data_IF_129329985206
#
_entry.id   IF_129329985206
#
_cell.length_a   1.000
_cell.length_b   1.000
_cell.length_c   1.000
_cell.angle_alpha   90.00
_cell.angle_beta   90.00
_cell.angle_gamma   90.00
#
_symmetry.space_group_name_H-M   'P 1'
#
loop_
_entity.id
_entity.type
_entity.pdbx_description
1 polymer ?
#
# COMPACT_ATOMS: atom_id res chain seq x y z
N UNK A 1 -19.02 20.43 -43.13
CA UNK A 1 -17.44 20.65 -42.52
C UNK A 1 -17.35 20.81 -41.30
N UNK A 2 -18.92 19.82 -40.86
CA UNK A 2 -19.31 19.48 -39.24
C UNK A 2 -18.33 18.54 -38.20
N UNK A 3 -18.58 17.11 -39.63
CA UNK A 3 -17.81 15.75 -39.43
C UNK A 3 -16.76 15.72 -38.79
N UNK A 4 -16.13 16.25 -39.63
CA UNK A 4 -14.15 16.93 -39.67
C UNK A 4 -13.38 17.62 -38.32
N UNK A 5 -14.61 18.29 -37.64
CA UNK A 5 -13.94 18.85 -36.31
C UNK A 5 -14.44 17.98 -35.13
N UNK A 6 -15.36 16.88 -35.55
CA UNK A 6 -15.43 15.89 -33.98
C UNK A 6 -14.63 14.63 -34.06
N UNK A 7 -14.09 14.20 -35.33
CA UNK A 7 -12.59 13.71 -35.18
C UNK A 7 -11.61 14.03 -35.26
N UNK A 8 -11.49 15.36 -34.93
CA UNK A 8 -10.07 16.21 -34.26
C UNK A 8 -10.15 15.92 -32.54
N UNK A 9 -11.65 16.58 -32.22
CA UNK A 9 -12.01 16.22 -30.28
C UNK A 9 -11.85 15.03 -29.73
N UNK A 10 -11.90 13.75 -30.90
CA UNK A 10 -11.70 12.39 -30.09
C UNK A 10 -10.54 11.55 -30.27
N UNK A 11 -9.33 12.37 -30.65
CA UNK A 11 -8.14 11.66 -31.13
C UNK A 11 -7.32 12.35 -30.07
N UNK A 12 -7.93 13.14 -29.07
CA UNK A 12 -6.85 13.68 -27.86
C UNK A 12 -6.99 12.71 -26.42
N UNK A 13 -7.96 11.99 -26.52
CA UNK A 13 -8.02 10.59 -25.42
C UNK A 13 -6.90 10.38 -25.35
N UNK A 14 -5.09 10.81 -25.52
CA UNK A 14 -3.93 10.27 -24.79
C UNK A 14 -3.91 9.16 -23.84
N UNK A 15 -3.48 8.54 -24.63
CA UNK A 15 -3.03 7.20 -24.11
C UNK A 15 -2.01 7.80 -22.75
N UNK A 16 -2.63 7.94 -21.82
CA UNK A 16 -1.69 8.04 -20.29
C UNK A 16 -1.22 6.71 -19.84
N UNK A 17 -0.19 6.06 -21.16
CA UNK A 17 0.45 5.28 -20.44
C UNK A 17 1.28 4.91 -19.15
N UNK A 18 1.01 4.97 -17.96
CA UNK A 18 1.55 4.12 -16.77
C UNK A 18 3.03 3.74 -17.13
N UNK A 19 4.20 3.84 -16.43
CA UNK A 19 5.08 3.54 -16.27
C UNK A 19 6.04 4.35 -15.24
N UNK A 20 7.30 2.88 -14.60
CA UNK A 20 8.02 2.95 -13.41
C UNK A 20 9.68 3.51 -14.03
N UNK A 21 9.87 4.22 -13.25
CA UNK A 21 11.50 4.60 -14.11
C UNK A 21 12.42 4.89 -12.60
N UNK A 22 13.92 4.98 -12.89
CA UNK A 22 14.61 5.13 -11.72
C UNK A 22 14.56 6.83 -11.66
N UNK A 23 14.64 7.47 -10.77
CA UNK A 23 14.65 8.89 -9.80
C UNK A 23 15.53 8.71 -8.29
N UNK A 24 15.78 10.06 -8.00
CA UNK A 24 16.35 10.35 -6.32
C UNK A 24 17.09 9.11 -6.12
N UNK A 25 18.37 9.00 -7.16
CA UNK A 25 19.67 8.06 -6.75
C UNK A 25 18.74 6.73 -6.92
N UNK A 26 18.33 6.47 -7.25
CA UNK A 26 18.06 4.77 -7.69
C UNK A 26 16.43 4.10 -7.32
N UNK A 27 15.53 5.19 -6.88
CA UNK A 27 14.58 4.84 -6.27
C UNK A 27 13.58 4.88 -7.52
N UNK A 28 12.40 4.04 -6.99
CA UNK A 28 11.14 3.44 -8.09
C UNK A 28 10.34 4.99 -8.34
N UNK A 29 10.18 6.01 -9.26
CA UNK A 29 9.20 6.57 -9.19
C UNK A 29 8.20 5.74 -10.44
N UNK A 30 6.64 5.45 -9.81
CA UNK A 30 5.70 4.98 -10.70
C UNK A 30 4.36 6.02 -10.92
N UNK A 31 4.36 6.13 -11.76
CA UNK A 31 3.12 6.78 -12.44
C UNK A 31 1.70 6.67 -12.49
N UNK A 32 1.31 5.51 -12.30
CA UNK A 32 0.25 4.92 -11.82
C UNK A 32 -0.41 5.15 -10.09
N UNK A 33 0.65 4.65 -9.39
CA UNK A 33 0.38 4.86 -8.38
C UNK A 33 0.79 6.11 -7.32
N UNK A 34 1.28 7.07 -8.40
CA UNK A 34 1.62 8.69 -8.17
C UNK A 34 2.73 8.35 -6.93
N UNK A 35 3.65 7.29 -6.47
CA UNK A 35 4.27 7.23 -5.61
C UNK A 35 6.09 7.25 -6.24
N UNK A 36 6.80 7.92 -5.09
CA UNK A 36 8.02 7.00 -5.02
C UNK A 36 8.54 6.09 -4.21
N UNK A 37 9.10 5.28 -4.75
CA UNK A 37 9.50 4.21 -3.74
C UNK A 37 10.88 4.05 -3.36
N UNK A 38 11.79 4.36 -2.58
CA UNK A 38 12.58 4.68 -1.76
C UNK A 38 13.14 3.84 -0.82
N UNK A 39 13.01 2.38 -0.54
CA UNK A 39 12.82 1.77 0.39
C UNK A 39 14.14 0.91 0.19
N UNK A 40 14.51 0.45 1.16
CA UNK A 40 15.83 -0.59 1.36
C UNK A 40 16.74 -0.24 1.23
N UNK A 41 17.67 1.07 1.40
CA UNK A 41 18.71 1.15 1.08
C UNK A 41 19.46 2.11 2.78
N UNK A 42 20.11 0.99 3.31
CA UNK A 42 20.64 1.32 4.53
C UNK A 42 21.67 2.27 4.63
N UNK A 43 22.45 2.77 3.52
CA UNK A 43 23.03 3.76 3.56
C UNK A 43 22.65 5.19 3.13
N UNK A 44 21.08 4.89 3.07
CA UNK A 44 20.36 6.49 2.61
C UNK A 44 20.46 7.38 3.96
N UNK A 45 21.01 7.92 4.12
CA UNK A 45 20.71 8.65 5.60
C UNK A 45 20.09 10.37 4.88
N UNK A 46 20.47 10.23 3.74
CA UNK A 46 19.36 11.51 3.40
C UNK A 46 18.21 11.39 2.19
N UNK A 47 17.14 11.95 2.29
CA UNK A 47 16.24 12.58 1.19
C UNK A 47 17.00 13.10 -0.26
N UNK A 48 17.51 12.79 -1.50
CA UNK A 48 18.24 13.02 -2.54
C UNK A 48 16.62 13.96 -3.20
N UNK A 49 17.13 15.18 -3.20
CA UNK A 49 15.96 16.10 -4.12
C UNK A 49 16.08 16.17 -6.12
N UNK A 50 14.90 15.91 -6.92
CA UNK A 50 15.40 15.79 -8.36
C UNK A 50 15.77 17.31 -8.48
N UNK A 51 17.07 17.32 -9.57
CA UNK A 51 17.17 18.77 -10.38
C UNK A 51 15.71 19.34 -10.16
N UNK A 52 15.40 18.52 -11.33
CA UNK A 52 13.77 19.33 -11.94
C UNK A 52 12.76 19.26 -10.71
N UNK A 53 11.81 20.05 -11.04
CA UNK A 53 10.67 19.93 -10.02
C UNK A 53 9.53 18.55 -10.61
N UNK A 54 9.09 17.95 -9.87
CA UNK A 54 8.44 16.24 -10.00
C UNK A 54 7.49 16.83 -9.77
N UNK A 55 6.18 16.39 -10.59
CA UNK A 55 4.46 16.57 -10.38
C UNK A 55 3.74 15.54 -10.47
N UNK A 56 2.65 15.45 -9.71
CA UNK A 56 1.51 14.32 -10.04
C UNK A 56 1.98 12.81 -8.99
N UNK A 57 2.80 13.54 -8.11
CA UNK A 57 3.54 11.93 -6.82
C UNK A 57 2.67 13.22 -5.88
N UNK A 58 1.88 11.77 -5.03
CA UNK A 58 1.69 11.86 -3.94
C UNK A 58 2.23 11.45 -2.62
N UNK A 59 2.94 10.51 -2.68
CA UNK A 59 3.41 9.90 -1.51
C UNK A 59 4.91 9.27 -2.06
N UNK A 60 5.88 9.82 -1.04
CA UNK A 60 7.34 9.05 -0.72
C UNK A 60 7.68 8.00 -0.17
N UNK A 61 7.44 6.89 -0.22
CA UNK A 61 8.30 5.59 0.69
C UNK A 61 9.62 5.40 0.91
N UNK A 62 9.76 5.98 2.46
CA UNK A 62 11.61 6.15 2.43
C UNK A 62 11.59 4.79 3.47
N UNK A 63 10.64 3.75 3.63
CA UNK A 63 11.04 2.81 4.76
C UNK A 63 12.65 1.80 4.80
N UNK A 64 12.94 1.54 6.20
CA UNK A 64 13.94 0.57 5.81
C UNK A 64 15.18 1.00 5.46
N UNK A 65 15.55 2.89 5.66
CA UNK A 65 16.91 3.50 5.76
C UNK A 65 17.43 3.83 6.54
N UNK A 66 18.67 4.72 6.70
CA UNK A 66 18.85 5.47 8.02
C UNK A 66 18.61 7.02 7.55
N UNK A 67 17.16 7.25 7.65
CA UNK A 67 16.86 9.07 7.09
C UNK A 67 17.09 9.54 8.25
N UNK A 68 18.38 10.84 8.90
CA UNK A 68 18.51 11.37 10.10
C UNK A 68 17.06 12.72 9.83
N UNK A 69 16.96 12.88 9.05
CA UNK A 69 16.36 14.53 8.81
C UNK A 69 15.38 14.68 7.65
N UNK A 70 14.44 15.02 7.22
CA UNK A 70 13.91 15.66 6.27
C UNK A 70 14.38 16.51 5.81
N UNK A 71 14.04 17.19 4.04
CA UNK A 71 14.31 18.30 3.88
C UNK A 71 13.01 19.47 4.55
N UNK A 72 13.50 20.69 4.44
CA UNK A 72 12.09 21.33 5.16
C UNK A 72 11.32 21.27 4.33
N UNK A 73 9.65 21.70 4.62
CA UNK A 73 8.06 21.23 4.22
C UNK A 73 8.37 22.74 2.68
N UNK A 74 8.48 23.48 2.95
CA UNK A 74 8.98 24.45 1.65
C UNK A 74 9.82 23.56 0.61
N UNK A 75 11.01 23.63 0.68
CA UNK A 75 11.70 22.75 -0.31
C UNK A 75 11.12 21.58 -0.73
N UNK A 76 10.50 20.74 0.09
CA UNK A 76 9.55 19.41 -0.24
C UNK A 76 8.46 20.05 -1.24
N UNK A 77 7.95 20.90 -1.28
CA UNK A 77 6.83 21.55 -1.91
C UNK A 77 7.25 22.08 -3.28
N UNK A 78 8.15 22.98 -3.02
CA UNK A 78 8.99 23.46 -4.19
C UNK A 78 9.45 22.26 -5.40
N UNK A 79 9.73 21.04 -5.30
CA UNK A 79 10.02 20.10 -5.30
C UNK A 79 8.90 18.85 -5.92
N UNK A 80 8.16 18.62 -5.28
CA UNK A 80 7.06 17.84 -5.22
C UNK A 80 5.73 18.81 -4.60
N UNK A 81 5.31 19.47 -5.57
CA UNK A 81 3.72 20.11 -5.40
C UNK A 81 2.56 19.38 -4.67
N UNK A 82 2.51 18.25 -5.33
CA UNK A 82 1.62 17.63 -4.86
C UNK A 82 1.41 16.47 -3.86
N UNK A 83 2.66 16.45 -3.55
CA UNK A 83 3.00 15.90 -2.55
C UNK A 83 2.12 15.57 -1.12
N UNK A 84 1.75 14.78 -0.76
CA UNK A 84 0.87 14.67 0.74
C UNK A 84 1.31 13.95 1.76
N UNK A 85 2.00 12.93 1.53
CA UNK A 85 2.78 12.42 2.32
C UNK A 85 3.81 11.65 2.51
N UNK A 86 5.02 11.14 3.41
CA UNK A 86 6.32 10.90 3.08
C UNK A 86 6.39 9.77 4.53
N UNK A 87 6.45 8.62 3.82
CA UNK A 87 6.83 7.35 5.35
C UNK A 87 8.66 7.28 5.09
N UNK A 88 8.72 7.50 6.86
CA UNK A 88 9.43 7.06 6.96
C UNK A 88 9.86 6.61 7.66
N UNK A 89 9.24 5.70 8.41
CA UNK A 89 8.79 4.58 9.05
C UNK A 89 10.39 3.41 8.83
N UNK A 90 10.66 2.80 9.84
CA UNK A 90 11.49 1.74 10.15
C UNK A 90 12.96 2.52 9.39
N UNK A 91 13.49 4.01 10.02
CA UNK A 91 14.71 4.37 10.13
C UNK A 91 14.83 4.73 11.64
N UNK A 92 15.87 4.05 12.10
CA UNK A 92 16.16 4.12 13.51
C UNK A 92 16.59 5.35 14.19
N UNK A 93 17.40 6.40 13.46
CA UNK A 93 17.99 7.51 13.43
C UNK A 93 17.30 8.38 12.86
N UNK A 94 16.17 8.50 12.88
CA UNK A 94 15.65 9.77 11.95
C UNK A 94 15.23 10.74 13.63
N UNK A 95 15.25 11.55 13.46
CA UNK A 95 15.10 12.94 14.21
C UNK A 95 13.69 13.14 14.74
N UNK A 96 12.90 12.49 15.20
CA UNK A 96 11.55 12.98 15.93
C UNK A 96 11.34 14.50 16.07
N UNK A 97 12.31 15.17 16.53
CA UNK A 97 12.00 16.38 16.81
C UNK A 97 11.72 17.40 15.97
N UNK A 98 12.53 16.94 15.09
CA UNK A 98 11.82 17.95 13.30
C UNK A 98 10.47 17.92 13.11
N UNK A 99 9.22 16.59 13.47
CA UNK A 99 8.26 16.21 13.16
C UNK A 99 6.92 17.44 12.78
N UNK A 100 7.65 18.63 13.93
CA UNK A 100 6.43 19.51 14.01
C UNK A 100 6.56 21.06 13.07
N UNK A 101 7.67 20.41 12.66
CA UNK A 101 7.95 21.74 11.01
C UNK A 101 6.87 21.30 10.25
N UNK A 102 6.54 20.08 10.08
CA UNK A 102 5.49 19.71 8.71
C UNK A 102 4.44 19.61 9.34
N UNK A 103 3.42 20.75 8.34
CA UNK A 103 1.84 21.27 8.76
C UNK A 103 1.07 21.02 7.50
N UNK A 104 1.89 21.04 6.24
CA UNK A 104 1.05 20.33 4.99
C UNK A 104 1.33 19.14 4.46
N UNK A 105 2.48 18.31 4.87
CA UNK A 105 3.11 16.79 4.49
C UNK A 105 2.70 16.41 5.40
N UNK A 106 1.98 15.47 5.37
CA UNK A 106 2.39 14.61 6.59
C UNK A 106 3.33 13.40 6.64
N UNK A 107 4.15 13.33 7.64
CA UNK A 107 4.98 12.45 7.87
C UNK A 107 4.73 11.28 8.65
N UNK A 108 4.98 9.93 8.36
CA UNK A 108 4.55 8.76 8.72
C UNK A 108 6.18 8.40 9.58
N UNK A 109 6.20 8.20 10.92
CA UNK A 109 7.03 7.41 11.50
C UNK A 109 7.52 6.87 12.66
N UNK A 110 8.20 5.96 13.05
CA UNK A 110 8.23 5.26 14.22
C UNK A 110 8.37 6.17 15.55
N UNK A 111 7.98 7.31 15.70
CA UNK A 111 8.13 8.64 16.64
C UNK A 111 7.18 8.25 17.64
N UNK A 112 7.32 7.56 18.74
CA UNK A 112 6.16 7.57 19.84
C UNK A 112 5.31 6.39 19.73
N UNK A 113 5.91 5.35 18.37
CA UNK A 113 5.09 3.67 18.90
C UNK A 113 6.11 3.39 19.58
N UNK A 114 4.86 2.24 20.17
CA UNK A 114 5.51 1.24 21.31
C UNK A 114 6.54 0.29 20.46
N UNK A 115 7.59 -0.28 21.02
CA UNK A 115 8.26 -0.95 19.97
C UNK A 115 7.85 -2.45 19.77
N UNK A 116 6.33 -2.81 20.45
CA UNK A 116 5.61 -3.77 20.16
C UNK A 116 4.71 -3.39 18.77
N UNK A 117 4.66 -2.53 18.60
CA UNK A 117 2.98 -1.98 17.58
C UNK A 117 4.37 -2.14 15.90
N UNK A 118 5.94 -1.60 16.23
CA UNK A 118 6.64 -1.58 15.01
C UNK A 118 6.82 -3.50 14.45
N UNK A 119 6.37 -4.62 15.13
CA UNK A 119 6.76 -6.10 14.91
C UNK A 119 5.54 -6.92 14.22
N UNK A 120 4.37 -5.69 14.22
CA UNK A 120 3.20 -5.80 13.49
C UNK A 120 3.03 -6.04 12.26
N UNK A 121 3.65 -4.36 11.58
CA UNK A 121 3.68 -4.55 10.46
C UNK A 121 4.98 -5.19 9.59
N UNK A 122 3.53 -5.19 8.16
CA UNK A 122 4.51 -6.94 7.06
C UNK A 122 6.03 -6.57 7.20
N UNK A 123 6.49 -7.64 7.73
CA UNK A 123 7.85 -8.38 7.26
C UNK A 123 8.38 -7.82 5.35
N UNK A 124 9.04 -7.02 5.48
CA UNK A 124 9.47 -6.95 4.49
C UNK A 124 10.21 -8.27 3.63
N UNK A 125 9.77 -8.10 2.64
CA UNK A 125 10.99 -9.79 1.87
C UNK A 125 11.94 -9.35 1.68
N UNK A 126 13.45 -9.57 2.34
CA UNK A 126 14.56 -9.50 2.25
C UNK A 126 15.05 -10.50 1.23
N UNK A 127 15.78 -9.71 0.33
CA UNK A 127 16.44 -10.45 -0.73
C UNK A 127 17.56 -11.12 -0.03
N UNK A 128 17.56 -12.50 -0.80
CA UNK A 128 18.85 -13.81 -0.40
C UNK A 128 19.83 -13.04 -0.59
N UNK A 129 20.85 -13.74 0.78
CA UNK A 129 21.87 -13.37 1.25
C UNK A 129 23.08 -14.66 1.10
N UNK A 130 24.27 -14.31 1.15
CA UNK A 130 25.19 -15.83 0.92
C UNK A 130 24.86 -16.26 2.06
N UNK A 131 24.34 -15.82 3.32
CA UNK A 131 24.05 -16.21 4.67
C UNK A 131 22.38 -17.84 4.48
N UNK A 132 21.84 -16.94 3.67
CA UNK A 132 20.01 -17.75 3.78
C UNK A 132 20.08 -17.77 2.11
N UNK A 133 20.17 -19.14 1.59
CA UNK A 133 19.37 -19.28 -0.03
C UNK A 133 18.34 -19.45 -0.29
N UNK A 134 17.84 -19.73 -1.28
CA UNK A 134 16.51 -19.48 -1.75
C UNK A 134 15.74 -20.22 -0.96
N UNK A 135 16.27 -21.58 -0.81
CA UNK A 135 15.61 -22.24 0.47
C UNK A 135 15.35 -21.84 1.87
N UNK A 136 16.02 -21.15 2.50
CA UNK A 136 16.23 -20.46 3.34
C UNK A 136 15.37 -19.27 3.52
N UNK A 137 15.48 -18.61 2.33
CA UNK A 137 14.39 -17.37 2.33
C UNK A 137 12.33 -18.22 1.73
N UNK A 138 12.75 -19.65 1.40
CA UNK A 138 11.34 -19.67 1.20
C UNK A 138 10.58 -20.18 2.19
N UNK A 139 11.46 -21.18 3.28
CA UNK A 139 11.21 -21.17 4.42
C UNK A 139 10.97 -19.80 5.48
N UNK A 140 11.36 -18.97 5.38
CA UNK A 140 10.75 -17.44 6.19
C UNK A 140 9.81 -17.18 5.67
N UNK A 141 9.63 -17.14 4.38
CA UNK A 141 8.06 -16.29 3.57
C UNK A 141 7.08 -17.19 4.24
N UNK A 142 7.12 -18.46 4.56
CA UNK A 142 6.02 -19.80 4.87
C UNK A 142 6.46 -19.66 6.34
N UNK A 143 7.01 -19.65 7.30
CA UNK A 143 6.83 -18.86 8.83
C UNK A 143 6.31 -17.86 8.87
N UNK A 144 6.73 -16.94 8.29
CA UNK A 144 6.07 -15.52 7.92
C UNK A 144 4.31 -15.58 7.97
N UNK A 145 4.28 -16.03 6.77
CA UNK A 145 2.69 -16.15 5.90
C UNK A 145 2.46 -17.19 7.03
N UNK A 146 2.70 -18.00 7.73
CA UNK A 146 2.07 -18.81 8.49
C UNK A 146 1.49 -18.11 9.63
N UNK A 147 2.26 -17.62 9.92
CA UNK A 147 1.98 -16.73 11.49
C UNK A 147 1.04 -15.93 11.35
N UNK A 148 0.85 -15.32 9.82
CA UNK A 148 0.68 -14.04 9.78
C UNK A 148 -1.16 -14.80 9.42
N UNK A 149 -1.58 -15.72 8.80
CA UNK A 149 -3.00 -16.55 8.53
C UNK A 149 -2.78 -17.02 10.41
N UNK A 150 -2.63 -17.64 11.04
CA UNK A 150 -2.77 -17.96 12.33
C UNK A 150 -3.16 -16.63 13.40
N UNK A 151 -2.72 -15.36 13.43
CA UNK A 151 -2.99 -14.12 13.79
C UNK A 151 -4.52 -13.37 13.23
N UNK A 152 -4.26 -13.46 11.64
CA UNK A 152 -6.17 -13.53 11.04
C UNK A 152 -6.84 -14.26 11.60
N UNK A 153 -6.66 -15.55 11.55
CA UNK A 153 -7.25 -16.71 12.55
C UNK A 153 -7.89 -16.35 13.64
N UNK A 154 -7.10 -15.68 14.43
CA UNK A 154 -7.48 -15.06 16.12
C UNK A 154 -8.20 -14.12 15.94
N UNK A 155 -8.50 -13.13 15.20
CA UNK A 155 -8.81 -12.11 15.08
C UNK A 155 -10.29 -12.14 14.78
N UNK A 156 -10.51 -13.26 13.26
CA UNK A 156 -11.34 -13.79 12.86
C UNK A 156 -12.29 -14.29 14.34
N UNK A 157 -12.04 -15.24 15.06
CA UNK A 157 -12.51 -15.92 15.68
C UNK A 157 -12.95 -15.30 17.06
N UNK A 158 -11.90 -14.23 17.53
CA UNK A 158 -12.36 -13.23 18.31
C UNK A 158 -13.85 -12.39 18.05
N UNK A 159 -13.88 -11.73 16.47
CA UNK A 159 -14.81 -10.79 15.82
C UNK A 159 -15.82 -11.90 15.63
N UNK A 160 -16.12 -13.35 15.76
CA UNK A 160 -16.72 -14.10 15.42
C UNK A 160 -17.53 -14.58 16.78
N UNK A 161 -16.70 -14.20 18.11
CA UNK A 161 -17.23 -14.41 19.92
C UNK A 161 -17.90 -13.60 19.92
N UNK A 162 -17.94 -12.53 19.40
CA UNK A 162 -18.74 -11.26 19.89
C UNK A 162 -19.83 -10.51 18.54
N UNK A 163 -20.09 -11.38 17.91
CA UNK A 163 -21.16 -11.51 16.67
C UNK A 163 -22.14 -12.07 17.54
N UNK A 164 -23.71 -11.32 17.68
CA UNK A 164 -24.52 -12.11 18.28
C UNK A 164 -25.20 -13.23 17.71
N UNK A 165 -25.10 -14.84 17.88
CA UNK A 165 -25.10 -15.49 17.37
C UNK A 165 -26.57 -15.84 16.77
N UNK A 166 -27.70 -15.66 17.72
CA UNK A 166 -28.98 -16.07 16.69
C UNK A 166 -29.12 -15.39 15.51
N UNK A 167 -28.93 -14.09 14.97
CA UNK A 167 -29.50 -13.37 14.07
C UNK A 167 -28.79 -14.01 13.16
N UNK A 168 -27.29 -13.63 12.98
CA UNK A 168 -26.20 -14.01 11.75
C UNK A 168 -26.87 -15.73 11.68
N UNK A 169 -26.95 -16.71 12.22
CA UNK A 169 -27.15 -17.72 11.74
C UNK A 169 -28.57 -17.87 11.23
N UNK A 170 -29.94 -17.37 11.80
CA UNK A 170 -31.01 -17.31 11.44
C UNK A 170 -31.09 -16.78 9.78
N UNK A 171 -30.67 -15.56 9.63
CA UNK A 171 -30.29 -14.84 8.28
C UNK A 171 -29.32 -15.69 7.15
N UNK A 172 -28.22 -16.30 7.92
CA UNK A 172 -28.12 -17.39 6.65
C UNK A 172 -28.74 -18.61 6.32
N UNK A 173 -29.31 -18.99 7.68
CA UNK A 173 -30.22 -20.03 7.14
C UNK A 173 -31.27 -19.85 6.18
N UNK A 174 -32.31 -18.53 6.28
CA UNK A 174 -33.25 -17.67 5.76
C UNK A 174 -32.70 -17.76 3.78
N UNK A 175 -31.48 -17.04 3.89
CA UNK A 175 -30.87 -16.97 2.52
C UNK A 175 -30.61 -18.56 2.14
N UNK A 176 -30.27 -19.18 2.44
CA UNK A 176 -30.23 -20.90 2.10
C UNK A 176 -31.35 -21.19 1.58
N UNK A 177 -32.09 -21.40 2.51
CA UNK A 177 -33.76 -22.07 2.04
C UNK A 177 -34.32 -20.97 0.59
N UNK A 178 -34.15 -19.77 0.55
CA UNK A 178 -34.17 -18.89 -0.05
C UNK A 178 -33.63 -18.99 -1.63
N UNK A 179 -32.75 -19.51 -1.67
CA UNK A 179 -31.28 -20.70 -3.06
C UNK A 179 -32.30 -21.40 -2.99
N UNK A 180 -32.36 -22.59 -1.84
CA UNK A 180 -32.88 -23.63 -2.39
C UNK A 180 -34.27 -23.99 -3.40
N UNK A 181 -35.27 -23.09 -3.12
CA UNK A 181 -36.30 -22.30 -3.78
C UNK A 181 -36.95 -21.87 -4.83
N UNK A 182 -35.68 -20.86 -4.93
CA UNK A 182 -35.34 -20.19 -6.26
C UNK A 182 -34.90 -21.45 -7.29
N UNK A 183 -33.91 -21.87 -6.35
CA UNK A 183 -33.15 -23.18 -7.45
C UNK A 183 -34.56 -24.10 -8.17
N UNK A 184 -35.22 -24.55 -7.29
CA UNK A 184 -36.43 -25.60 -7.33
C UNK A 184 -37.35 -25.64 -8.51
N UNK A 185 -37.39 -23.80 -8.14
CA UNK A 185 -38.96 -23.45 -8.98
C UNK A 185 -38.23 -22.98 -10.22
N UNK A 186 -37.16 -22.69 -10.73
CA UNK A 186 -36.19 -22.65 -12.03
C UNK A 186 -36.25 -23.80 -12.36
N UNK A 187 -35.97 -24.95 -11.82
CA UNK A 187 -35.71 -26.50 -12.46
C UNK A 187 -37.06 -26.82 -12.94
N UNK A 188 -38.08 -26.84 -11.82
CA UNK A 188 -39.53 -26.89 -12.78
C UNK A 188 -40.59 -26.25 -13.70
N UNK A 189 -39.85 -24.77 -13.71
CA UNK A 189 -40.19 -24.38 -14.74
C UNK A 189 -39.25 -24.68 -16.15
N UNK A 190 -38.00 -25.51 -16.39
CA UNK A 190 -37.68 -25.27 -17.67
C UNK A 190 -37.93 -27.44 -18.06
N UNK A 191 -38.49 -27.63 -16.73
CA UNK A 191 -38.95 -29.32 -17.15
C UNK A 191 -40.52 -29.42 -17.49
N UNK A 192 -41.19 -27.93 -17.79
CA UNK A 192 -42.77 -27.74 -18.23
C UNK A 192 -42.85 -27.38 -19.36
N UNK A 193 -41.52 -26.77 -20.01
CA UNK A 193 -41.59 -26.45 -21.41
C UNK A 193 -41.27 -27.94 -22.10
#
# INVERSE_FOLDING_TARGET
MMLFRLIIFFSIFVLSSSYVFKCLGQCECDTDDETIHCHNNRDRQRMELPEKRLKGYNYIGMTHNDIRVLPSEDLLLEKFPDLQAIDVELNPNFDCSTLPQYSKVQVLSDCGKETSDLKNEVYEIMPPSDDCDNECQLKRHYDSLHAYVLKLWEMLKEKFEHLNKTQFVTDVRNWINELIENIKNKTKSENAN
#
